data_IF_375743268889
#
_entry.id   IF_375743268889
#
_cell.length_a   1.000
_cell.length_b   1.000
_cell.length_c   1.000
_cell.angle_alpha   90.00
_cell.angle_beta   90.00
_cell.angle_gamma   90.00
#
_symmetry.space_group_name_H-M   'P 1'
#
loop_
_entity.id
_entity.type
_entity.pdbx_description
1 polymer ?
#
# COMPACT_ATOMS: atom_id res chain seq x y z
N UNK A 1 3.81 -22.58 -21.23
CA UNK A 1 3.61 -22.13 -22.99
C UNK A 1 3.53 -20.56 -22.32
N UNK A 2 4.11 -19.68 -23.40
CA UNK A 2 4.55 -18.33 -23.30
C UNK A 2 3.38 -17.94 -24.80
N UNK A 3 2.19 -17.15 -24.60
CA UNK A 3 1.58 -16.19 -25.60
C UNK A 3 2.73 -15.27 -26.29
N UNK A 4 3.34 -15.30 -27.17
CA UNK A 4 3.93 -14.13 -28.13
C UNK A 4 2.91 -12.55 -27.52
N UNK A 5 4.07 -11.71 -27.33
CA UNK A 5 3.60 -10.40 -26.09
C UNK A 5 4.43 -9.17 -27.57
N UNK A 6 3.68 -8.53 -28.20
CA UNK A 6 4.04 -7.25 -29.24
C UNK A 6 4.48 -6.53 -27.56
N UNK A 7 6.10 -6.52 -28.00
CA UNK A 7 7.01 -5.67 -27.19
C UNK A 7 7.55 -4.39 -27.62
N UNK A 8 6.98 -3.60 -28.86
CA UNK A 8 6.73 -2.19 -29.48
C UNK A 8 6.88 -1.55 -28.69
N UNK A 9 7.32 -0.23 -28.39
CA UNK A 9 6.92 0.80 -27.85
C UNK A 9 5.40 1.35 -28.18
N UNK A 10 5.04 1.25 -26.88
CA UNK A 10 3.51 1.47 -27.11
C UNK A 10 3.14 3.11 -26.30
N UNK A 11 2.05 4.10 -27.16
CA UNK A 11 1.56 5.23 -26.46
C UNK A 11 0.10 5.72 -27.17
N UNK A 12 -0.67 5.22 -25.67
CA UNK A 12 -2.13 5.70 -25.96
C UNK A 12 -3.01 6.85 -25.18
N UNK A 13 -3.36 7.93 -26.15
CA UNK A 13 -3.72 8.66 -25.63
C UNK A 13 -5.67 8.59 -25.68
N UNK A 14 -6.09 9.20 -24.17
CA UNK A 14 -7.35 9.94 -24.32
C UNK A 14 -7.61 10.95 -23.65
N UNK A 15 -8.99 11.40 -23.45
CA UNK A 15 -9.53 12.73 -22.95
C UNK A 15 -10.61 12.45 -22.26
N UNK A 16 -10.72 12.88 -21.19
CA UNK A 16 -11.86 12.91 -20.29
C UNK A 16 -12.59 13.98 -19.17
N UNK A 17 -13.72 13.77 -18.52
CA UNK A 17 -14.00 14.81 -17.68
C UNK A 17 -14.43 13.98 -16.16
N UNK A 18 -14.62 14.35 -14.70
CA UNK A 18 -15.13 13.99 -14.07
C UNK A 18 -15.40 15.17 -13.22
N UNK A 19 -16.26 14.92 -12.32
CA UNK A 19 -17.15 15.61 -11.47
C UNK A 19 -16.15 15.78 -9.92
N UNK A 20 -15.69 16.81 -9.48
CA UNK A 20 -14.78 16.79 -7.91
C UNK A 20 -15.37 18.04 -7.83
N UNK A 21 -15.94 17.60 -6.36
CA UNK A 21 -16.80 19.21 -5.49
C UNK A 21 -17.39 20.00 -6.31
N UNK A 22 -18.65 19.45 -6.95
CA UNK A 22 -19.84 19.90 -7.99
C UNK A 22 -18.78 20.70 -9.08
N UNK A 23 -17.63 20.76 -9.45
CA UNK A 23 -16.61 21.61 -10.89
C UNK A 23 -16.51 20.73 -11.82
N UNK A 24 -16.64 20.35 -12.65
CA UNK A 24 -16.08 18.98 -13.62
C UNK A 24 -14.58 19.73 -14.41
N UNK A 25 -13.97 18.89 -14.18
CA UNK A 25 -12.35 18.85 -14.17
C UNK A 25 -12.31 18.30 -15.35
N UNK A 26 -12.13 18.61 -17.13
CA UNK A 26 -11.47 18.28 -17.80
C UNK A 26 -9.92 17.33 -18.18
N UNK A 27 -9.39 15.94 -18.30
CA UNK A 27 -8.15 16.19 -18.08
C UNK A 27 -7.67 14.87 -19.86
N UNK A 28 -6.31 14.99 -20.35
CA UNK A 28 -6.14 14.09 -20.70
C UNK A 28 -5.17 13.23 -20.28
N UNK A 29 -5.23 11.94 -20.79
CA UNK A 29 -4.39 11.10 -20.25
C UNK A 29 -3.87 10.03 -21.25
N UNK A 30 -2.31 10.00 -20.97
CA UNK A 30 -1.26 9.52 -21.77
C UNK A 30 -0.84 8.42 -20.91
N UNK A 31 -0.86 7.13 -21.35
CA UNK A 31 -0.47 6.25 -21.46
C UNK A 31 0.74 5.08 -22.09
N UNK A 32 2.21 5.19 -21.65
CA UNK A 32 3.03 4.76 -22.38
C UNK A 32 4.17 3.88 -21.88
N UNK A 33 4.77 3.33 -22.64
CA UNK A 33 5.77 2.38 -22.30
C UNK A 33 7.68 3.43 -21.96
N UNK A 34 7.74 3.06 -20.90
CA UNK A 34 9.31 3.59 -20.65
C UNK A 34 10.47 2.43 -20.92
N UNK A 35 11.16 2.10 -21.12
CA UNK A 35 12.10 1.26 -22.08
C UNK A 35 13.51 1.59 -20.94
N UNK A 36 13.59 0.81 -20.38
CA UNK A 36 15.30 0.83 -19.97
C UNK A 36 15.96 -0.25 -20.65
N UNK A 37 17.33 0.22 -21.49
CA UNK A 37 18.12 -0.52 -22.25
C UNK A 37 19.80 -1.11 -21.58
N UNK A 38 20.44 -1.92 -22.19
CA UNK A 38 21.98 -2.02 -21.86
C UNK A 38 22.36 -1.11 -22.66
N UNK A 39 24.04 -1.17 -22.48
CA UNK A 39 25.31 -0.37 -22.89
C UNK A 39 24.80 -0.43 -24.70
N UNK A 40 24.52 -1.04 -25.39
CA UNK A 40 24.67 -2.11 -26.28
C UNK A 40 22.97 -1.84 -27.11
N UNK A 41 22.07 -0.68 -26.05
CA UNK A 41 20.91 -0.14 -25.99
C UNK A 41 20.02 -1.10 -26.69
N UNK A 42 19.99 -1.99 -26.22
CA UNK A 42 18.63 -3.52 -26.51
C UNK A 42 17.86 -3.10 -24.87
N UNK A 43 16.81 -3.01 -25.49
CA UNK A 43 15.76 -3.11 -24.07
C UNK A 43 15.72 -4.09 -23.37
N UNK A 44 15.87 -3.91 -22.17
CA UNK A 44 16.05 -5.04 -21.14
C UNK A 44 14.78 -5.12 -19.99
N UNK A 45 13.85 -4.07 -19.31
CA UNK A 45 12.79 -4.11 -19.11
C UNK A 45 11.59 -2.85 -19.27
N UNK A 46 10.90 -2.80 -19.10
CA UNK A 46 9.99 -1.66 -19.56
C UNK A 46 8.85 -1.18 -17.69
N UNK A 47 8.44 0.24 -17.99
CA UNK A 47 7.76 0.65 -16.56
C UNK A 47 6.54 1.04 -17.74
N UNK A 48 5.57 0.56 -17.51
CA UNK A 48 4.17 1.47 -18.22
C UNK A 48 3.44 2.10 -17.25
N UNK A 49 3.55 3.69 -17.82
CA UNK A 49 2.39 4.81 -16.66
C UNK A 49 1.72 5.11 -17.47
N UNK A 50 0.19 5.58 -16.28
CA UNK A 50 -0.79 6.10 -16.78
C UNK A 50 -0.69 7.73 -15.78
N UNK A 51 -0.71 8.12 -17.01
CA UNK A 51 -0.14 10.09 -16.71
C UNK A 51 -1.90 10.56 -17.41
N UNK A 52 -2.33 11.43 -16.16
CA UNK A 52 -3.83 12.04 -16.01
C UNK A 52 -3.55 13.43 -16.01
N UNK A 53 -3.54 14.22 -16.53
CA UNK A 53 -2.99 15.92 -17.01
C UNK A 53 -4.58 16.76 -16.91
N UNK A 54 -4.69 17.47 -16.09
CA UNK A 54 -5.89 18.46 -16.15
C UNK A 54 -5.30 18.83 -17.45
N UNK A 55 -6.51 19.06 -18.09
CA UNK A 55 -6.23 19.97 -19.43
C UNK A 55 -6.69 21.23 -19.74
N UNK A 56 -7.50 22.01 -18.52
CA UNK A 56 -7.99 23.78 -19.25
C UNK A 56 -6.91 24.15 -17.77
N UNK A 57 -5.90 23.78 -17.99
CA UNK A 57 -4.92 24.55 -17.15
C UNK A 57 -3.72 24.57 -18.38
N UNK A 58 -3.44 26.48 -18.13
CA UNK A 58 -2.99 27.43 -18.91
C UNK A 58 -1.33 26.67 -18.79
N UNK A 59 -0.82 26.99 -17.89
CA UNK A 59 0.46 26.46 -17.06
C UNK A 59 0.93 25.32 -16.67
N UNK A 60 0.57 24.05 -16.78
CA UNK A 60 1.37 22.99 -15.79
C UNK A 60 2.27 23.05 -15.32
N UNK A 61 3.37 23.77 -15.42
CA UNK A 61 4.81 23.53 -15.09
C UNK A 61 5.01 23.47 -13.87
N UNK A 62 4.00 24.27 -12.54
CA UNK A 62 4.30 24.20 -11.46
C UNK A 62 3.11 23.68 -10.84
N UNK A 63 2.27 22.83 -11.25
CA UNK A 63 1.27 22.88 -10.71
C UNK A 63 1.81 20.88 -10.37
N UNK A 64 1.16 20.84 -9.07
CA UNK A 64 1.73 19.57 -8.11
C UNK A 64 1.88 18.47 -9.35
N UNK A 65 2.61 16.97 -9.24
CA UNK A 65 2.19 15.94 -9.56
C UNK A 65 2.09 14.91 -8.18
N UNK A 66 1.04 13.83 -8.37
CA UNK A 66 1.11 12.64 -7.43
C UNK A 66 1.58 11.24 -8.11
N UNK A 67 2.77 11.01 -7.84
CA UNK A 67 3.52 9.68 -8.52
C UNK A 67 2.57 8.58 -7.52
N UNK A 68 1.97 7.27 -7.44
CA UNK A 68 1.25 6.52 -7.35
C UNK A 68 1.49 5.11 -7.77
N UNK A 69 1.54 3.91 -6.98
CA UNK A 69 2.03 2.59 -7.29
C UNK A 69 1.82 1.95 -5.93
N UNK A 70 1.42 0.64 -6.24
CA UNK A 70 1.24 -0.37 -5.07
C UNK A 70 2.27 -1.35 -4.71
N UNK A 71 2.35 -2.26 -4.01
CA UNK A 71 3.65 -2.77 -3.29
C UNK A 71 4.07 -4.11 -3.65
N UNK A 72 3.31 -5.05 -3.10
CA UNK A 72 3.52 -6.25 -3.04
C UNK A 72 5.17 -6.85 -2.71
N UNK A 73 6.28 -6.70 -3.03
CA UNK A 73 6.91 -6.46 -4.75
C UNK A 73 6.33 -7.43 -5.61
N UNK A 74 5.97 -6.99 -6.85
CA UNK A 74 5.24 -7.49 -7.70
C UNK A 74 3.73 -6.65 -8.28
N UNK A 75 3.34 -6.50 -7.76
CA UNK A 75 2.04 -5.70 -8.07
C UNK A 75 1.76 -4.18 -8.75
N UNK A 76 1.05 -4.62 -9.75
CA UNK A 76 0.69 -3.10 -10.61
C UNK A 76 0.05 -2.34 -9.87
N UNK A 77 -0.19 -0.98 -10.39
CA UNK A 77 -0.73 0.16 -9.81
C UNK A 77 -2.23 -0.12 -9.31
N UNK A 78 -2.81 -1.56 -10.04
CA UNK A 78 -3.99 -1.33 -10.28
C UNK A 78 -4.74 -1.02 -9.02
N UNK A 79 -4.70 -1.49 -7.44
CA UNK A 79 -5.45 -2.07 -6.62
C UNK A 79 -5.42 -0.25 -6.19
N UNK A 80 -4.57 0.71 -6.20
CA UNK A 80 -4.67 2.26 -5.61
C UNK A 80 -5.50 3.22 -7.44
N UNK A 81 -5.00 2.20 -8.35
CA UNK A 81 -5.76 2.99 -9.49
C UNK A 81 -7.21 3.12 -9.48
N UNK A 82 -7.62 1.84 -9.41
CA UNK A 82 -8.82 1.55 -9.39
C UNK A 82 -9.43 1.68 -8.01
N UNK A 83 -8.97 1.65 -7.25
CA UNK A 83 -9.54 1.85 -5.48
C UNK A 83 -9.77 3.26 -5.06
N UNK A 84 -8.71 3.93 -5.23
CA UNK A 84 -8.64 5.29 -4.53
C UNK A 84 -8.65 6.20 -5.37
N UNK A 85 -7.14 6.57 -5.98
CA UNK A 85 -6.96 7.95 -6.79
C UNK A 85 -7.18 8.04 -8.14
N UNK A 86 -7.63 6.85 -8.97
CA UNK A 86 -7.82 7.01 -10.29
C UNK A 86 -9.61 7.79 -10.55
N UNK A 87 -9.86 8.39 -11.84
CA UNK A 87 -10.48 9.24 -11.88
C UNK A 87 -11.75 8.52 -12.09
N UNK A 88 -11.69 7.28 -12.88
CA UNK A 88 -12.20 6.00 -12.30
C UNK A 88 -12.53 5.10 -11.22
N UNK A 89 -12.97 4.46 -10.40
CA UNK A 89 -12.79 3.67 -9.81
C UNK A 89 -13.93 2.63 -9.89
N UNK A 90 -13.82 1.37 -9.13
CA UNK A 90 -14.86 -0.22 -9.04
C UNK A 90 -15.57 0.31 -8.38
N UNK A 91 -16.30 0.09 -8.74
CA UNK A 91 -18.27 0.46 -8.22
C UNK A 91 -18.13 -1.02 -7.11
N UNK A 92 -18.28 -0.74 -5.81
CA UNK A 92 -18.40 -1.63 -4.78
C UNK A 92 -19.69 -1.32 -3.92
N UNK A 93 -20.69 -1.66 -4.00
CA UNK A 93 -21.70 -1.62 -3.11
C UNK A 93 -21.54 -2.04 -1.59
N UNK A 94 -21.57 -2.85 -1.47
CA UNK A 94 -20.93 -3.74 -0.16
C UNK A 94 -19.95 -4.37 0.09
N UNK A 95 -18.83 -3.98 1.07
CA UNK A 95 -17.74 -4.36 0.38
C UNK A 95 -17.28 -5.61 0.97
N UNK A 96 -18.29 -6.41 1.97
CA UNK A 96 -18.01 -7.65 2.75
C UNK A 96 -18.65 -8.57 1.97
N UNK A 97 -19.70 -8.35 1.30
CA UNK A 97 -20.85 -9.31 0.65
C UNK A 97 -20.00 -8.76 -1.18
N UNK A 98 -19.25 -9.04 -1.76
CA UNK A 98 -18.80 -8.54 -3.13
C UNK A 98 -19.13 -9.60 -4.22
N UNK A 99 -20.01 -8.93 -5.13
CA UNK A 99 -20.24 -10.32 -6.13
C UNK A 99 -18.76 -10.77 -6.63
N UNK A 100 -18.58 -12.24 -6.77
CA UNK A 100 -17.34 -12.39 -6.85
C UNK A 100 -16.95 -12.95 -8.59
N UNK A 101 -18.20 -12.96 -9.45
CA UNK A 101 -18.55 -13.03 -10.75
C UNK A 101 -19.37 -12.05 -11.59
N UNK A 102 -18.50 -11.67 -12.98
CA UNK A 102 -19.44 -10.74 -13.43
C UNK A 102 -21.11 -10.42 -13.42
N UNK A 103 -21.44 -9.53 -14.05
CA UNK A 103 -20.74 -7.80 -14.18
C UNK A 103 -20.11 -7.37 -13.09
N UNK A 104 -19.23 -6.88 -13.28
CA UNK A 104 -18.59 -5.67 -12.71
C UNK A 104 -18.56 -4.58 -13.52
N UNK A 105 -18.71 -3.36 -12.40
CA UNK A 105 -18.82 -1.85 -13.12
C UNK A 105 -18.34 -0.30 -12.64
N UNK A 106 -17.43 0.55 -13.48
CA UNK A 106 -16.64 1.40 -13.33
C UNK A 106 -17.63 2.76 -12.80
N UNK A 107 -17.31 3.75 -11.97
CA UNK A 107 -18.09 4.90 -11.73
C UNK A 107 -16.77 5.65 -11.41
N UNK A 108 -17.47 6.84 -11.73
CA UNK A 108 -16.32 8.62 -11.19
C UNK A 108 -16.09 8.36 -9.94
N UNK A 109 -14.89 8.51 -9.58
CA UNK A 109 -14.40 8.68 -8.15
C UNK A 109 -14.52 10.34 -7.48
N UNK A 110 -15.55 10.34 -6.81
CA UNK A 110 -15.47 11.74 -6.42
C UNK A 110 -14.68 12.05 -5.38
N UNK A 111 -13.22 11.78 -5.07
CA UNK A 111 -12.62 11.54 -4.16
C UNK A 111 -11.48 11.88 -4.76
N UNK A 112 -11.34 12.21 -6.31
CA UNK A 112 -10.22 12.02 -7.36
C UNK A 112 -9.30 13.50 -6.87
N UNK A 113 -8.37 13.45 -7.32
CA UNK A 113 -7.42 14.49 -6.71
C UNK A 113 -7.08 15.74 -8.14
N UNK A 114 -7.29 15.03 -8.71
CA UNK A 114 -7.69 16.01 -10.33
C UNK A 114 -7.84 17.27 -10.71
N UNK A 115 -8.07 17.83 -9.48
CA UNK A 115 -8.72 19.38 -9.06
C UNK A 115 -7.17 19.66 -8.72
N UNK A 116 -6.61 19.46 -7.87
CA UNK A 116 -5.20 19.67 -6.96
C UNK A 116 -4.05 19.35 -7.86
N UNK A 117 -3.67 18.14 -8.07
CA UNK A 117 -2.72 17.48 -8.58
C UNK A 117 -2.72 16.90 -9.90
N UNK A 118 -1.79 16.69 -11.06
CA UNK A 118 -1.79 15.39 -11.85
C UNK A 118 -1.22 14.27 -11.45
N UNK A 119 -1.66 13.10 -12.05
CA UNK A 119 -1.88 11.55 -11.21
C UNK A 119 -0.78 10.98 -12.04
N UNK A 120 0.21 10.40 -11.89
CA UNK A 120 1.13 9.35 -12.41
C UNK A 120 1.05 8.37 -11.82
N UNK A 121 0.36 7.22 -12.87
CA UNK A 121 0.32 5.51 -11.90
C UNK A 121 1.98 4.74 -12.70
N UNK A 122 2.14 4.06 -11.81
CA UNK A 122 3.34 3.45 -12.01
C UNK A 122 3.28 1.50 -12.02
N UNK A 123 3.18 1.20 -13.28
CA UNK A 123 3.60 -0.28 -13.32
C UNK A 123 4.88 -0.83 -13.37
N UNK A 124 5.65 -1.05 -12.17
CA UNK A 124 6.87 -1.79 -12.35
C UNK A 124 7.02 -2.53 -13.59
N UNK A 125 8.76 -2.93 -13.72
CA UNK A 125 9.16 -3.75 -14.21
C UNK A 125 8.59 -5.18 -14.25
N UNK A 126 7.82 -5.58 -15.01
CA UNK A 126 6.98 -7.33 -14.58
C UNK A 126 6.04 -6.89 -14.11
N UNK A 127 5.46 -6.29 -13.72
CA UNK A 127 3.98 -5.75 -12.94
C UNK A 127 2.97 -5.09 -14.22
N UNK A 128 1.49 -5.27 -14.07
CA UNK A 128 0.82 -4.55 -14.86
C UNK A 128 0.86 -4.61 -16.64
N UNK A 129 1.25 -3.90 -17.38
CA UNK A 129 1.99 -3.59 -18.42
C UNK A 129 3.33 -3.52 -18.47
N UNK A 130 3.88 -2.73 -17.69
CA UNK A 130 5.31 -3.24 -17.64
C UNK A 130 6.29 -4.25 -17.78
N UNK A 131 7.37 -5.13 -18.32
CA UNK A 131 8.18 -5.91 -18.66
C UNK A 131 9.44 -6.28 -18.09
N UNK A 132 9.64 -7.03 -17.79
CA UNK A 132 11.10 -7.68 -17.57
C UNK A 132 11.40 -8.45 -18.98
N UNK A 133 12.19 -7.77 -20.01
CA UNK A 133 12.00 -8.19 -21.12
C UNK A 133 13.31 -9.25 -21.46
N UNK A 134 14.36 -9.02 -20.84
CA UNK A 134 15.74 -10.11 -21.15
C UNK A 134 15.66 -10.26 -19.35
N UNK A 135 15.71 -12.37 -19.12
CA UNK A 135 15.93 -12.20 -18.10
C UNK A 135 17.59 -12.12 -16.92
N UNK A 136 18.46 -11.71 -17.92
CA UNK A 136 20.00 -11.47 -17.15
C UNK A 136 19.42 -10.07 -16.46
N UNK A 137 18.57 -9.22 -16.81
CA UNK A 137 18.10 -7.93 -15.70
C UNK A 137 17.35 -7.85 -14.50
N UNK A 138 16.68 -9.12 -14.47
CA UNK A 138 16.01 -9.86 -13.51
C UNK A 138 16.78 -9.57 -11.72
N UNK A 139 18.15 -9.67 -12.06
CA UNK A 139 18.39 -8.89 -10.40
C UNK A 139 18.63 -8.17 -10.62
N UNK A 140 18.60 -7.06 -11.51
CA UNK A 140 18.64 -5.50 -11.36
C UNK A 140 17.35 -5.14 -10.41
N UNK A 141 16.42 -5.47 -11.48
CA UNK A 141 14.71 -4.65 -11.26
C UNK A 141 13.70 -5.75 -9.99
N UNK A 142 14.39 -7.13 -10.06
CA UNK A 142 13.53 -7.85 -8.82
C UNK A 142 14.38 -7.34 -7.41
N UNK A 143 15.13 -6.52 -7.15
CA UNK A 143 14.98 -5.94 -5.45
C UNK A 143 14.87 -4.31 -5.35
N UNK A 144 15.02 -4.64 -3.65
CA UNK A 144 14.71 -3.14 -3.69
C UNK A 144 15.69 -2.13 -4.24
N UNK A 145 16.82 -1.78 -4.42
CA UNK A 145 17.29 -0.70 -4.74
C UNK A 145 17.17 -0.67 -6.40
N UNK A 146 16.93 -1.84 -6.75
CA UNK A 146 17.39 -1.54 -8.52
C UNK A 146 15.65 -0.77 -8.40
N UNK A 147 14.56 -1.28 -8.17
CA UNK A 147 13.59 -1.47 -8.41
C UNK A 147 13.28 0.82 -8.05
N UNK A 148 13.74 1.09 -6.64
CA UNK A 148 13.74 2.54 -6.54
C UNK A 148 14.50 3.38 -7.22
N UNK A 149 16.26 2.75 -7.60
CA UNK A 149 16.77 3.13 -9.03
C UNK A 149 15.80 4.11 -10.53
N UNK A 150 15.09 2.25 -10.64
CA UNK A 150 14.41 2.16 -12.15
C UNK A 150 12.95 3.35 -11.48
N UNK A 151 12.37 3.43 -10.49
CA UNK A 151 11.23 4.29 -10.73
C UNK A 151 12.39 5.76 -10.32
N UNK A 152 12.79 6.06 -9.69
CA UNK A 152 13.62 7.44 -10.06
C UNK A 152 13.88 8.05 -10.94
N UNK A 153 14.64 7.07 -12.02
CA UNK A 153 15.38 7.06 -13.36
C UNK A 153 13.54 7.36 -14.12
N UNK A 154 12.85 6.69 -13.93
CA UNK A 154 11.52 7.00 -14.65
C UNK A 154 11.22 8.32 -14.48
N UNK A 155 10.89 8.89 -12.97
CA UNK A 155 10.38 10.07 -12.52
C UNK A 155 11.35 11.57 -13.07
N UNK A 156 12.44 11.21 -12.74
CA UNK A 156 13.33 12.46 -13.49
C UNK A 156 12.75 12.28 -15.45
N UNK A 157 13.26 11.33 -16.10
CA UNK A 157 12.76 10.98 -17.39
C UNK A 157 11.45 12.01 -17.60
N UNK A 158 10.21 11.51 -16.47
CA UNK A 158 8.73 11.89 -17.02
C UNK A 158 9.03 13.61 -16.75
N UNK A 159 9.82 13.83 -15.78
CA UNK A 159 9.76 15.57 -15.42
C UNK A 159 10.00 16.15 -16.35
N UNK A 160 11.18 15.69 -16.89
CA UNK A 160 11.82 16.59 -17.59
C UNK A 160 11.53 16.33 -19.35
N UNK A 161 10.26 15.39 -19.97
CA UNK A 161 9.67 15.23 -21.11
C UNK A 161 8.35 16.12 -21.17
N UNK A 162 7.45 16.08 -20.03
CA UNK A 162 6.42 17.17 -19.76
C UNK A 162 6.73 18.25 -19.04
N UNK A 163 8.40 18.84 -18.92
CA UNK A 163 8.21 19.98 -18.57
C UNK A 163 7.73 20.33 -17.17
N UNK A 164 8.00 19.20 -16.41
CA UNK A 164 7.26 19.33 -14.96
C UNK A 164 8.58 19.20 -13.47
N UNK A 165 9.57 19.84 -14.27
CA UNK A 165 10.77 19.89 -13.37
C UNK A 165 10.93 21.40 -12.06
N UNK A 166 9.77 21.82 -12.16
CA UNK A 166 9.47 22.75 -11.42
C UNK A 166 7.97 22.83 -10.49
N UNK A 167 7.48 21.58 -10.88
CA UNK A 167 6.49 20.85 -10.60
C UNK A 167 6.76 20.16 -8.82
N UNK A 168 5.67 20.66 -7.42
CA UNK A 168 5.86 20.11 -6.15
C UNK A 168 5.79 18.67 -6.32
N UNK A 169 6.58 18.22 -6.27
CA UNK A 169 5.96 16.03 -6.22
C UNK A 169 6.16 15.69 -5.42
N UNK A 170 4.60 14.52 -5.41
CA UNK A 170 4.13 13.85 -4.19
C UNK A 170 4.03 12.27 -4.62
N UNK A 171 4.32 11.37 -3.35
CA UNK A 171 4.48 10.26 -3.33
C UNK A 171 2.93 9.56 -3.02
N UNK A 172 2.83 8.62 -3.45
CA UNK A 172 1.55 7.52 -2.60
C UNK A 172 2.21 6.13 -2.90
N UNK A 173 2.39 5.19 -1.73
CA UNK A 173 2.54 3.69 -1.77
C UNK A 173 1.63 3.20 -0.94
N UNK A 174 1.46 1.89 -1.30
CA UNK A 174 0.96 1.02 -0.45
C UNK A 174 1.63 -0.42 -0.02
N UNK A 175 1.70 -0.94 0.90
CA UNK A 175 2.44 -2.26 1.32
C UNK A 175 4.08 -2.08 0.79
N UNK A 176 4.59 -2.94 0.60
CA UNK A 176 6.10 -2.56 0.36
C UNK A 176 6.17 -1.40 -0.71
N UNK A 177 5.20 -1.02 -1.20
CA UNK A 177 5.26 0.73 -1.88
C UNK A 177 5.67 1.53 -1.28
N UNK A 178 5.22 1.70 0.19
CA UNK A 178 5.80 2.27 1.25
C UNK A 178 6.81 2.69 1.42
N UNK A 179 7.75 1.23 1.73
CA UNK A 179 9.37 1.45 2.07
C UNK A 179 9.89 1.77 0.51
N UNK A 180 9.00 1.56 -0.48
CA UNK A 180 9.69 2.32 -2.18
C UNK A 180 9.65 3.99 -2.26
N UNK A 181 8.56 4.41 -1.28
CA UNK A 181 8.50 5.63 -1.57
C UNK A 181 9.83 6.67 -0.14
N UNK A 182 9.74 5.89 0.45
CA UNK A 182 11.06 6.40 1.67
C UNK A 182 12.36 6.10 0.95
N UNK A 183 12.55 4.98 0.42
CA UNK A 183 14.00 4.96 -0.06
C UNK A 183 13.82 5.74 -1.46
N UNK A 184 12.82 6.11 -2.62
CA UNK A 184 12.71 6.91 -3.39
C UNK A 184 12.45 8.44 -3.01
N UNK A 185 12.23 8.71 -2.45
CA UNK A 185 12.37 10.00 -1.71
C UNK A 185 14.28 10.39 -1.52
N UNK A 186 14.19 9.96 -0.79
CA UNK A 186 16.24 9.37 -0.44
C UNK A 186 16.59 9.72 -1.53
N UNK A 187 16.28 8.27 -2.80
CA UNK A 187 17.30 8.35 -4.38
C UNK A 187 17.12 9.97 -4.94
N UNK A 188 15.85 10.66 -5.31
CA UNK A 188 15.33 11.89 -6.08
C UNK A 188 15.65 12.72 -5.56
N UNK A 189 15.88 13.32 -3.60
CA UNK A 189 16.57 13.94 -2.83
C UNK A 189 17.88 14.12 -3.01
N UNK A 190 18.71 13.15 -3.62
CA UNK A 190 20.65 12.94 -3.48
C UNK A 190 20.50 12.50 -1.45
N UNK A 191 19.42 11.97 -0.75
CA UNK A 191 19.53 11.49 0.48
C UNK A 191 19.66 10.07 0.91
N UNK A 192 19.97 9.49 -0.10
CA UNK A 192 19.91 8.12 0.07
C UNK A 192 21.26 7.63 0.37
N UNK A 193 21.85 6.55 0.83
CA UNK A 193 22.82 6.12 1.29
C UNK A 193 24.39 5.29 0.06
N UNK A 194 23.17 5.32 -0.95
CA UNK A 194 23.88 5.05 -2.59
C UNK A 194 24.09 6.62 -3.08
N UNK A 195 25.53 6.79 -2.81
CA UNK A 195 25.90 8.37 -3.65
C UNK A 195 25.82 8.61 -5.03
N UNK A 196 24.63 7.89 -5.75
CA UNK A 196 24.00 8.27 -6.64
C UNK A 196 23.84 9.44 -7.57
N UNK A 197 23.96 10.02 -8.39
CA UNK A 197 24.31 11.48 -9.08
C UNK A 197 22.49 12.07 -8.77
N UNK A 198 22.96 13.13 -7.45
CA UNK A 198 22.08 13.73 -7.18
C UNK A 198 21.01 14.55 -8.27
N UNK A 199 19.84 13.87 -8.55
CA UNK A 199 18.65 14.06 -9.32
C UNK A 199 18.09 15.43 -9.05
N UNK A 200 18.12 15.97 -7.44
CA UNK A 200 17.90 17.46 -7.16
C UNK A 200 16.49 17.31 -7.43
N UNK A 201 15.54 16.10 -7.07
CA UNK A 201 13.63 16.53 -7.07
C UNK A 201 13.36 16.61 -6.08
N UNK A 202 12.79 17.47 -5.50
CA UNK A 202 12.38 17.69 -4.28
C UNK A 202 10.70 17.17 -3.72
N UNK A 203 10.77 16.29 -2.52
CA UNK A 203 9.52 15.92 -2.72
C UNK A 203 8.82 16.32 -1.26
N UNK A 204 7.55 16.98 -1.89
CA UNK A 204 6.68 17.67 -1.26
C UNK A 204 6.09 17.10 -0.13
N UNK A 205 5.50 15.48 -0.44
CA UNK A 205 4.63 15.18 0.45
C UNK A 205 4.25 13.31 0.66
N UNK A 206 4.81 12.85 1.54
CA UNK A 206 4.82 11.70 0.77
C UNK A 206 3.18 10.99 1.74
N UNK A 207 2.43 10.03 1.11
CA UNK A 207 1.46 9.11 1.81
C UNK A 207 1.82 7.64 1.73
N UNK A 208 1.39 7.11 2.92
CA UNK A 208 2.14 5.77 2.97
C UNK A 208 0.82 5.08 3.29
N UNK A 209 0.47 4.13 2.97
CA UNK A 209 -0.75 3.27 3.29
C UNK A 209 -0.36 1.91 3.76
N UNK A 210 -0.67 1.33 4.87
CA UNK A 210 -0.41 -0.18 4.86
C UNK A 210 1.11 -0.15 4.86
N UNK A 211 2.12 -0.03 6.14
CA UNK A 211 3.37 0.56 6.15
C UNK A 211 3.79 -0.72 6.05
N UNK A 212 4.93 -0.80 5.57
CA UNK A 212 5.91 -2.06 5.60
C UNK A 212 7.17 -1.40 5.60
N UNK A 213 7.85 -1.73 7.14
CA UNK A 213 9.15 -1.24 7.21
C UNK A 213 9.79 -2.21 7.87
N UNK A 214 10.32 -3.01 7.60
CA UNK A 214 10.95 -4.33 7.95
C UNK A 214 12.03 -3.91 9.25
N UNK A 215 11.84 -3.57 10.22
CA UNK A 215 12.57 -2.60 11.32
C UNK A 215 12.34 -3.18 12.72
N UNK A 216 11.08 -4.03 12.83
CA UNK A 216 10.96 -4.28 14.30
C UNK A 216 11.67 -5.70 15.10
N UNK A 217 11.76 -5.31 16.49
CA UNK A 217 12.20 -6.69 17.34
C UNK A 217 10.80 -7.40 17.41
N UNK A 218 10.77 -8.89 17.88
CA UNK A 218 9.90 -9.38 18.01
C UNK A 218 8.82 -9.01 19.19
N UNK A 219 9.32 -8.34 20.52
CA UNK A 219 9.06 -7.30 21.12
C UNK A 219 7.74 -6.62 20.93
N UNK A 220 8.33 -5.85 20.22
CA UNK A 220 7.68 -4.45 19.45
C UNK A 220 6.62 -5.23 18.61
N UNK A 221 7.10 -6.00 17.57
CA UNK A 221 5.82 -6.28 16.47
C UNK A 221 4.64 -7.42 17.90
N UNK A 222 5.52 -8.30 18.52
CA UNK A 222 3.77 -8.09 19.69
C UNK A 222 3.02 -7.39 20.13
N UNK A 223 3.71 -6.31 20.42
CA UNK A 223 2.94 -5.25 20.91
C UNK A 223 2.32 -4.49 20.43
N UNK A 224 2.54 -4.32 18.94
CA UNK A 224 1.95 -3.18 17.99
C UNK A 224 0.82 -4.31 17.63
N UNK A 225 0.82 -5.22 17.21
CA UNK A 225 0.11 -6.19 16.96
C UNK A 225 -1.29 -6.39 17.73
N UNK A 226 -1.23 -5.88 18.94
CA UNK A 226 -2.70 -6.31 19.90
C UNK A 226 -3.87 -5.22 19.58
N UNK A 227 -3.57 -3.99 19.00
CA UNK A 227 -4.60 -3.37 18.57
C UNK A 227 -5.03 -3.76 17.14
N UNK A 228 -4.57 -4.02 16.20
CA UNK A 228 -5.23 -5.01 15.13
C UNK A 228 -6.21 -6.28 15.68
N UNK A 229 -5.36 -6.84 16.54
CA UNK A 229 -6.34 -8.28 16.98
C UNK A 229 -7.45 -7.75 18.23
N UNK A 230 -7.36 -6.62 18.57
CA UNK A 230 -8.59 -6.07 19.23
C UNK A 230 -9.53 -5.39 18.32
N UNK A 231 -9.57 -5.15 17.51
CA UNK A 231 -9.87 -4.32 16.91
C UNK A 231 -11.15 -5.86 15.89
N UNK A 232 -10.19 -6.51 15.52
CA UNK A 232 -10.85 -7.80 14.67
C UNK A 232 -11.64 -8.43 15.60
N UNK A 233 -11.08 -8.92 16.89
CA UNK A 233 -11.69 -9.10 18.07
C UNK A 233 -13.26 -8.88 18.25
N UNK A 234 -13.29 -7.50 18.49
CA UNK A 234 -14.47 -6.70 18.62
C UNK A 234 -15.33 -6.78 17.25
N UNK A 235 -15.35 -6.86 16.15
CA UNK A 235 -15.32 -7.01 14.85
C UNK A 235 -16.62 -8.04 14.99
N UNK A 236 -15.77 -9.16 15.26
CA UNK A 236 -16.59 -10.72 15.12
C UNK A 236 -17.11 -10.67 16.70
N UNK A 237 -16.83 -10.25 17.73
CA UNK A 237 -17.42 -10.72 18.92
C UNK A 237 -17.37 -9.18 19.84
N UNK A 238 -18.47 -8.35 19.48
CA UNK A 238 -18.66 -6.82 20.05
C UNK A 238 -18.96 -7.10 21.89
N UNK A 239 -18.40 -6.44 22.30
CA UNK A 239 -18.66 -6.09 23.53
C UNK A 239 -19.92 -4.99 24.53
N UNK A 240 -20.64 -5.53 24.91
CA UNK A 240 -21.84 -4.94 25.11
C UNK A 240 -21.65 -3.70 26.04
N UNK A 241 -20.58 -3.26 26.88
CA UNK A 241 -20.82 -2.22 27.70
C UNK A 241 -19.36 -1.24 27.25
N UNK A 242 -18.95 -1.24 26.27
CA UNK A 242 -18.12 -0.40 25.41
C UNK A 242 -17.71 -0.44 23.96
N UNK A 243 -17.04 1.20 23.89
CA UNK A 243 -17.42 0.80 22.15
C UNK A 243 -16.14 0.43 21.71
N UNK A 244 -15.97 0.19 20.34
CA UNK A 244 -14.84 -0.13 19.22
C UNK A 244 -13.89 0.86 19.82
N UNK A 245 -13.88 1.76 19.27
CA UNK A 245 -12.76 3.09 19.91
C UNK A 245 -12.27 2.65 21.29
N UNK A 246 -13.08 2.76 22.04
CA UNK A 246 -12.26 2.90 23.60
C UNK A 246 -12.10 1.70 23.66
N UNK A 247 -12.37 0.04 23.20
CA UNK A 247 -11.86 -1.23 23.38
C UNK A 247 -10.09 -1.05 22.60
N UNK A 248 -10.26 -0.05 21.54
CA UNK A 248 -8.94 -0.41 20.93
C UNK A 248 -8.31 0.16 21.27
N UNK A 249 -8.18 1.72 21.96
CA UNK A 249 -7.73 2.93 23.08
C UNK A 249 -7.29 1.46 24.41
N UNK A 250 -8.19 0.97 24.85
CA UNK A 250 -7.55 0.50 25.83
C UNK A 250 -6.55 -0.53 25.64
N UNK A 251 -7.00 -1.40 24.66
CA UNK A 251 -5.64 -2.52 24.34
C UNK A 251 -4.51 -1.52 23.91
N UNK A 252 -4.52 -0.36 23.04
CA UNK A 252 -3.28 0.35 23.23
C UNK A 252 -2.62 0.68 24.30
N UNK A 253 -3.03 1.10 25.26
CA UNK A 253 -2.82 1.15 26.60
C UNK A 253 -1.79 0.22 26.97
N UNK A 254 -2.82 -0.96 27.23
CA UNK A 254 -1.89 -2.00 28.04
C UNK A 254 -1.04 -2.72 27.16
N UNK A 255 -1.23 -2.73 25.86
CA UNK A 255 -0.24 -3.18 24.40
C UNK A 255 1.22 -1.84 25.40
N UNK A 256 1.04 -0.83 25.58
CA UNK A 256 2.36 0.04 25.46
C UNK A 256 2.91 0.31 26.85
N UNK A 257 2.65 -0.33 28.08
CA UNK A 257 2.95 -0.28 29.06
C UNK A 257 2.76 -1.67 29.54
N UNK A 258 2.01 -2.26 30.03
CA UNK A 258 2.24 -3.59 30.41
C UNK A 258 2.42 -5.12 29.88
N UNK A 259 2.02 -5.03 28.77
CA UNK A 259 2.23 -6.19 27.87
C UNK A 259 3.90 -6.08 27.06
N UNK A 260 4.23 -4.87 26.43
CA UNK A 260 5.59 -4.81 26.13
C UNK A 260 6.43 -5.34 27.28
N UNK A 261 6.35 -4.42 28.43
CA UNK A 261 6.87 -4.90 30.27
C UNK A 261 7.04 -6.08 30.34
N UNK A 262 6.26 -7.12 30.19
CA UNK A 262 5.90 -8.03 30.42
C UNK A 262 6.43 -9.05 29.26
N UNK A 263 6.81 -9.22 27.57
CA UNK A 263 7.37 -9.58 26.45
C UNK A 263 9.12 -9.22 26.78
N UNK A 264 9.58 -7.95 27.26
CA UNK A 264 10.78 -7.61 27.69
C UNK A 264 11.38 -8.88 28.72
N UNK A 265 10.03 -8.89 29.73
CA UNK A 265 11.12 -9.66 31.00
C UNK A 265 10.55 -11.28 30.79
N UNK A 266 9.53 -11.69 29.59
CA UNK A 266 9.77 -12.96 29.47
C UNK A 266 9.61 -13.95 30.46
N UNK A 267 9.76 -14.75 30.65
CA UNK A 267 9.61 -16.05 31.51
C UNK A 267 9.81 -15.35 33.05
N UNK A 268 10.38 -14.45 33.10
CA UNK A 268 11.14 -13.50 34.50
C UNK A 268 10.09 -12.92 35.09
N UNK A 269 8.59 -12.86 33.79
CA UNK A 269 7.68 -11.85 34.27
C UNK A 269 6.65 -12.17 35.34
N UNK A 270 6.42 -11.37 36.47
CA UNK A 270 5.92 -11.98 37.92
C UNK A 270 4.83 -12.24 37.47
N UNK A 271 4.25 -11.44 36.91
CA UNK A 271 2.34 -11.69 37.04
C UNK A 271 2.00 -12.16 35.19
N UNK A 272 2.94 -12.97 35.00
CA UNK A 272 2.52 -13.75 33.38
C UNK A 272 1.21 -14.23 33.28
N UNK A 273 0.53 -14.89 34.28
CA UNK A 273 -0.58 -15.14 34.12
C UNK A 273 -1.76 -13.93 34.13
N UNK A 274 -1.84 -12.94 34.73
CA UNK A 274 -2.85 -11.78 34.27
C UNK A 274 -2.69 -11.40 33.19
N UNK A 275 -1.20 -11.06 32.64
CA UNK A 275 -1.21 -10.55 31.53
C UNK A 275 -1.54 -11.52 29.92
N UNK A 276 -1.16 -12.95 30.36
CA UNK A 276 -2.34 -13.87 29.41
C UNK A 276 -3.97 -13.06 29.96
N UNK A 277 -4.46 -13.62 30.78
CA UNK A 277 -6.36 -12.95 31.36
C UNK A 277 -6.37 -11.49 30.32
N UNK A 278 -5.61 -10.26 29.90
CA UNK A 278 -5.72 -9.57 29.48
C UNK A 278 -5.34 -9.64 27.83
N UNK A 279 -4.53 -10.74 27.38
CA UNK A 279 -4.30 -10.64 25.97
C UNK A 279 -5.63 -11.46 25.99
N UNK A 280 -6.00 -12.67 26.31
CA UNK A 280 -7.15 -13.37 26.30
C UNK A 280 -8.46 -12.33 25.89
N UNK A 281 -8.62 -11.33 26.68
CA UNK A 281 -9.74 -10.20 26.62
C UNK A 281 -9.43 -9.61 25.49
N UNK A 282 -8.55 -8.73 25.06
CA UNK A 282 -8.19 -8.10 23.93
C UNK A 282 -8.34 -9.15 22.19
N UNK A 283 -7.82 -10.03 22.15
CA UNK A 283 -7.69 -10.44 21.28
C UNK A 283 -8.90 -11.73 21.17
N UNK A 284 -9.58 -12.33 21.98
CA UNK A 284 -10.34 -13.42 21.94
C UNK A 284 -9.44 -14.49 22.10
N UNK A 285 -8.06 -14.70 21.96
CA UNK A 285 -7.78 -15.77 21.81
C UNK A 285 -7.30 -16.36 23.67
N UNK A 286 -7.75 -18.06 23.33
CA UNK A 286 -7.43 -18.51 24.61
C UNK A 286 -6.19 -18.35 25.68
N UNK A 287 -5.94 -17.91 27.13
CA UNK A 287 -5.09 -18.29 27.81
C UNK A 287 -4.14 -18.82 27.95
N UNK A 288 -4.47 -20.13 27.62
CA UNK A 288 -3.60 -21.21 27.33
C UNK A 288 -3.09 -21.41 26.11
N UNK A 289 -3.51 -20.50 24.83
CA UNK A 289 -2.46 -20.56 24.09
C UNK A 289 -1.10 -19.42 24.73
N UNK A 290 -1.40 -18.35 24.88
CA UNK A 290 -0.51 -17.32 25.32
C UNK A 290 0.12 -17.67 25.86
N UNK A 291 0.07 -18.03 27.50
CA UNK A 291 0.84 -18.89 28.18
C UNK A 291 2.05 -20.05 27.44
N UNK A 292 1.35 -20.81 26.54
CA UNK A 292 2.17 -21.93 25.62
C UNK A 292 3.18 -21.45 24.90
N UNK A 293 2.88 -19.98 24.30
CA UNK A 293 3.79 -19.20 23.36
C UNK A 293 4.47 -18.13 23.65
N UNK A 294 4.48 -17.80 25.39
CA UNK A 294 5.50 -17.32 25.85
C UNK A 294 5.44 -15.52 25.68
N UNK A 295 3.70 -15.85 25.47
CA UNK A 295 2.76 -14.25 25.43
C UNK A 295 2.85 -13.65 23.79
N UNK A 296 3.67 -14.58 22.95
CA UNK A 296 3.70 -14.05 21.57
C UNK A 296 2.92 -14.75 20.73
N UNK A 297 2.27 -13.78 19.46
CA UNK A 297 1.44 -14.04 18.63
C UNK A 297 2.03 -14.01 17.45
N UNK A 298 1.93 -15.13 15.84
CA UNK A 298 1.93 -14.41 14.58
C UNK A 298 0.51 -14.28 14.06
N UNK A 299 1.05 -13.18 13.66
CA UNK A 299 -0.61 -13.09 13.50
C UNK A 299 -1.21 -13.85 11.89
N UNK A 300 -0.57 -14.28 10.82
CA UNK A 300 -0.72 -15.41 9.66
C UNK A 300 -1.23 -16.53 10.13
N UNK A 301 0.01 -16.95 11.08
CA UNK A 301 -0.16 -18.91 11.21
C UNK A 301 -0.91 -18.95 12.95
N UNK A 302 -0.91 -17.62 13.00
CA UNK A 302 -1.82 -17.94 14.89
C UNK A 302 -2.78 -17.52 14.61
N UNK A 303 -3.15 -16.10 14.97
CA UNK A 303 -4.11 -15.10 14.95
C UNK A 303 -5.15 -15.39 13.88
N UNK A 304 -5.30 -15.73 12.67
CA UNK A 304 -6.03 -15.49 11.56
C UNK A 304 -6.76 -17.09 11.35
N UNK A 305 -6.12 -17.88 11.97
CA UNK A 305 -6.90 -19.06 12.20
C UNK A 305 -7.27 -19.68 13.85
N UNK A 306 -6.69 -18.74 14.11
CA UNK A 306 -7.32 -18.87 15.99
C UNK A 306 -8.53 -18.16 16.48
N UNK A 307 -8.60 -16.80 16.16
CA UNK A 307 -10.20 -15.87 16.66
C UNK A 307 -11.22 -17.07 16.17
N UNK A 308 -11.17 -17.74 15.26
CA UNK A 308 -12.81 -18.41 14.85
C UNK A 308 -12.72 -19.97 15.04
N UNK A 309 -11.54 -20.09 15.41
CA UNK A 309 -10.90 -21.94 15.34
C UNK A 309 -12.27 -22.63 15.67
N UNK A 310 -13.23 -22.16 16.52
CA UNK A 310 -14.35 -22.94 17.06
C UNK A 310 -15.36 -22.77 16.32
N UNK A 311 -15.58 -21.78 15.09
CA UNK A 311 -16.33 -22.14 14.03
C UNK A 311 -15.67 -22.71 12.88
N UNK A 312 -14.89 -23.34 13.07
CA UNK A 312 -14.33 -23.94 11.47
C UNK A 312 -13.69 -22.65 10.53
N UNK A 313 -13.46 -21.47 10.73
CA UNK A 313 -13.17 -20.15 10.03
C UNK A 313 -11.79 -19.62 10.23
N UNK A 314 -10.68 -19.37 9.22
CA UNK A 314 -9.98 -18.29 9.06
C UNK A 314 -10.28 -16.93 8.86
N UNK A 315 -9.31 -16.16 9.30
CA UNK A 315 -9.58 -14.83 9.06
C UNK A 315 -9.04 -14.74 7.55
N UNK A 316 -9.11 -13.71 6.45
CA UNK A 316 -8.37 -12.86 6.16
C UNK A 316 -7.11 -11.83 6.68
N UNK A 317 -6.07 -12.31 5.97
CA UNK A 317 -4.80 -11.90 6.33
C UNK A 317 -4.53 -10.19 5.79
N UNK A 318 -5.28 -9.93 4.76
CA UNK A 318 -5.29 -8.41 4.11
C UNK A 318 -6.50 -7.81 4.92
N UNK A 319 -7.72 -8.51 5.11
CA UNK A 319 -8.61 -8.04 6.00
C UNK A 319 -9.16 -9.20 6.96
N UNK A 320 -8.94 -8.58 8.23
CA UNK A 320 -9.70 -9.41 9.45
C UNK A 320 -11.31 -9.67 9.22
N UNK A 321 -11.86 -9.01 8.79
CA UNK A 321 -13.09 -8.89 8.60
C UNK A 321 -14.00 -10.08 7.76
N UNK A 322 -13.25 -10.43 6.78
CA UNK A 322 -13.23 -11.53 5.78
C UNK A 322 -12.91 -12.75 6.51
N UNK A 323 -14.12 -13.55 6.02
CA UNK A 323 -13.74 -15.56 6.42
C UNK A 323 -13.94 -16.13 5.50
N UNK A 324 -13.08 -17.89 5.59
CA UNK A 324 -13.85 -19.02 4.74
C UNK A 324 -13.19 -19.94 5.33
N UNK A 325 -14.03 -21.09 5.22
CA UNK A 325 -13.55 -21.93 5.49
C UNK A 325 -12.14 -22.54 6.41
N UNK A 326 -11.41 -22.95 7.00
CA UNK A 326 -10.65 -23.26 7.74
C UNK A 326 -10.28 -24.81 7.15
N UNK A 327 -9.91 -25.20 6.03
CA UNK A 327 -9.70 -26.13 6.26
C UNK A 327 -8.42 -26.63 5.55
N UNK A 328 -7.46 -27.32 6.05
CA UNK A 328 -5.81 -27.99 5.93
C UNK A 328 -6.05 -28.28 4.81
N UNK A 329 -6.98 -29.17 4.31
CA UNK A 329 -7.13 -30.15 3.11
C UNK A 329 -7.19 -29.37 1.45
N UNK A 330 -7.46 -28.44 1.73
CA UNK A 330 -8.06 -27.55 0.63
C UNK A 330 -6.95 -26.09 0.53
N UNK A 331 -6.75 -25.77 2.23
CA UNK A 331 -5.69 -24.39 1.43
C UNK A 331 -4.31 -24.57 0.70
N UNK A 332 -3.86 -23.84 -0.38
CA UNK A 332 -2.81 -23.85 -1.03
C UNK A 332 -1.38 -23.55 -0.10
N UNK A 333 -0.04 -24.12 -0.04
CA UNK A 333 0.98 -23.19 0.42
C UNK A 333 0.99 -21.89 0.21
N UNK A 334 0.05 -20.87 -0.80
CA UNK A 334 0.27 -19.34 -1.48
C UNK A 334 -0.69 -18.65 -0.54
N UNK A 335 0.12 -17.74 0.46
CA UNK A 335 -0.72 -16.88 1.72
C UNK A 335 -1.79 -15.84 0.85
N UNK A 336 -1.20 -15.22 -0.49
CA UNK A 336 -1.97 -14.30 -0.92
C UNK A 336 -2.92 -14.37 -1.99
N UNK A 337 -2.58 -16.00 -2.63
CA UNK A 337 -3.93 -16.43 -3.52
C UNK A 337 -4.89 -17.10 -2.35
N UNK A 338 -4.80 -17.61 -1.60
CA UNK A 338 -5.54 -18.22 -0.23
C UNK A 338 -6.14 -17.47 0.69
N UNK A 339 -6.21 -16.12 0.12
CA UNK A 339 -7.28 -14.77 1.56
C UNK A 339 -8.13 -14.60 1.13
N UNK A 340 -8.82 -15.20 2.35
CA UNK A 340 -10.28 -14.70 2.23
C UNK A 340 -10.70 -13.21 1.54
N UNK A 341 -9.86 -12.20 1.87
CA UNK A 341 -10.27 -10.84 1.68
C UNK A 341 -9.66 -10.61 -0.15
N UNK A 342 -8.53 -11.34 -0.23
CA UNK A 342 -8.13 -11.05 -1.85
C UNK A 342 -8.96 -11.89 -2.79
N UNK A 343 -9.03 -13.00 -2.30
CA UNK A 343 -10.10 -14.08 -3.24
C UNK A 343 -11.29 -13.45 -3.81
N UNK A 344 -11.75 -12.40 -2.53
CA UNK A 344 -13.54 -11.61 -2.93
C UNK A 344 -13.39 -10.79 -3.95
N UNK A 345 -12.05 -9.51 -3.72
CA UNK A 345 -12.14 -8.66 -4.53
C UNK A 345 -11.31 -8.43 -5.72
N UNK A 346 -10.23 -9.72 -5.64
CA UNK A 346 -9.74 -9.57 -6.81
C UNK A 346 -10.08 -9.93 -8.08
N UNK A 347 -11.36 -10.29 -8.82
CA UNK A 347 -12.44 -10.45 -9.80
C UNK A 347 -12.68 -9.07 -10.32
N UNK A 348 -13.09 -8.23 -9.18
CA UNK A 348 -13.79 -7.09 -9.55
C UNK A 348 -12.95 -5.97 -9.43
N UNK A 349 -11.71 -5.71 -9.01
CA UNK A 349 -10.12 -5.44 -9.48
C UNK A 349 -10.24 -4.94 -10.70
N UNK A 350 -9.69 -6.65 -11.46
CA UNK A 350 -9.11 -6.83 -12.34
C UNK A 350 -9.98 -6.48 -13.54
N UNK A 351 -11.14 -6.94 -13.49
CA UNK A 351 -12.17 -6.23 -14.54
C UNK A 351 -12.36 -5.30 -14.38
N UNK A 352 -12.48 -4.10 -13.19
CA UNK A 352 -12.61 -2.79 -13.69
C UNK A 352 -11.41 -2.42 -14.20
N UNK A 353 -9.70 -2.87 -13.90
CA UNK A 353 -8.81 -2.75 -14.72
C UNK A 353 -8.78 -2.93 -16.11
N UNK A 354 -9.40 -4.35 -16.65
CA UNK A 354 -9.35 -4.25 -17.76
C UNK A 354 -10.84 -3.44 -18.99
N UNK A 355 -11.77 -2.43 -17.85
CA UNK A 355 -12.89 -1.84 -18.46
C UNK A 355 -12.19 -0.33 -18.90
N UNK A 356 -11.23 0.08 -17.59
CA UNK A 356 -10.66 1.43 -17.59
C UNK A 356 -9.73 1.06 -18.90
N UNK A 357 -8.66 0.10 -18.91
CA UNK A 357 -8.30 0.08 -20.23
C UNK A 357 -8.98 0.09 -21.75
N UNK A 358 -10.22 -0.45 -21.77
CA UNK A 358 -11.28 0.09 -23.01
C UNK A 358 -11.76 1.41 -22.83
N UNK A 359 -11.74 2.31 -22.12
CA UNK A 359 -11.85 3.94 -21.71
C UNK A 359 -10.80 4.51 -22.58
N UNK A 360 -9.49 3.69 -22.19
CA UNK A 360 -8.51 4.81 -22.58
C UNK A 360 -7.65 4.13 -23.92
N UNK A 361 -8.13 3.79 -24.38
CA UNK A 361 -8.04 3.29 -25.61
C UNK A 361 -6.57 2.04 -25.64
N UNK A 362 -6.51 1.88 -25.21
CA UNK A 362 -5.26 0.71 -24.61
C UNK A 362 -5.83 -0.74 -25.59
N UNK A 363 -5.07 -0.80 -26.42
CA UNK A 363 -5.42 -1.87 -27.45
C UNK A 363 -4.57 -3.10 -27.48
N UNK A 364 -3.38 -3.15 -26.60
CA UNK A 364 -2.69 -3.83 -26.53
C UNK A 364 -3.17 -4.95 -26.13
N UNK A 365 -2.42 -5.88 -26.78
CA UNK A 365 -2.89 -7.67 -26.56
C UNK A 365 -1.99 -8.18 -25.33
N UNK A 366 -1.25 -7.71 -24.49
CA UNK A 366 -0.14 -7.52 -23.75
C UNK A 366 -1.57 -8.07 -22.39
N UNK A 367 -0.93 -9.08 -22.04
CA UNK A 367 -1.77 -9.54 -20.41
C UNK A 367 -0.96 -9.06 -19.76
N UNK A 368 -2.01 -8.16 -18.68
CA UNK A 368 -2.16 -7.20 -17.50
C UNK A 368 -1.68 -8.58 -16.57
N UNK A 369 -0.42 -8.28 -15.79
CA UNK A 369 -0.14 -9.08 -14.79
C UNK A 369 -0.57 -8.27 -12.98
N UNK A 370 -2.07 -8.22 -12.92
CA UNK A 370 -1.88 -7.25 -11.48
C UNK A 370 -0.89 -7.83 -9.94
N UNK A 371 -0.67 -8.90 -9.71
CA UNK A 371 0.26 -9.61 -8.68
C UNK A 371 0.59 -10.75 -9.16
N UNK A 372 2.25 -10.88 -9.47
CA UNK A 372 2.82 -11.51 -9.95
C UNK A 372 3.86 -11.95 -8.72
N UNK A 373 3.46 -13.32 -8.26
CA UNK A 373 3.93 -14.29 -7.76
C UNK A 373 5.26 -14.64 -7.72
N UNK A 374 5.39 -14.71 -9.22
CA UNK A 374 7.46 -14.94 -9.15
C UNK A 374 8.10 -13.83 -8.93
N UNK A 375 7.68 -12.85 -9.23
CA UNK A 375 8.37 -11.49 -9.12
C UNK A 375 8.64 -11.22 -7.87
N UNK A 376 7.46 -11.55 -6.33
CA UNK A 376 7.25 -11.46 -4.91
C UNK A 376 8.15 -12.59 -4.57
N UNK A 377 8.23 -13.72 -4.81
CA UNK A 377 8.89 -14.98 -4.08
C UNK A 377 10.24 -14.86 -4.41
N UNK A 378 11.02 -14.07 -5.84
CA UNK A 378 12.05 -14.16 -5.96
C UNK A 378 12.59 -12.70 -5.86
N UNK A 379 12.12 -11.87 -5.32
CA UNK A 379 12.55 -10.41 -4.78
C UNK A 379 14.13 -10.66 -3.77
N UNK A 380 14.57 -9.85 -4.12
CA UNK A 380 15.83 -9.93 -2.94
C UNK A 380 15.34 -8.26 -1.90
N UNK A 381 14.95 -8.42 -1.13
CA UNK A 381 14.54 -7.72 0.82
C UNK A 381 15.53 -7.12 0.79
N UNK A 382 16.31 -7.23 0.76
CA UNK A 382 17.48 -6.50 1.93
C UNK A 382 17.33 -4.92 1.27
N UNK A 383 17.61 -4.26 2.47
CA UNK A 383 17.40 -2.99 2.58
C UNK A 383 18.66 -2.54 2.76
N UNK A 384 19.33 -2.02 2.00
CA UNK A 384 21.10 -1.23 2.44
C UNK A 384 20.87 -0.29 3.13
N UNK A 385 19.65 0.10 3.32
CA UNK A 385 19.16 1.74 3.60
C UNK A 385 18.20 1.35 4.58
N UNK A 386 17.81 1.57 5.87
CA UNK A 386 16.37 1.84 6.80
C UNK A 386 15.68 2.47 5.70
N UNK A 387 14.17 2.52 5.71
CA UNK A 387 13.28 3.19 4.89
C UNK A 387 13.30 4.43 6.04
N UNK A 388 13.03 4.41 7.33
CA UNK A 388 13.10 4.99 8.31
C UNK A 388 14.19 6.29 8.50
N UNK A 389 15.51 5.24 8.09
CA UNK A 389 16.53 6.73 7.87
C UNK A 389 16.46 7.26 6.68
N UNK A 390 16.06 6.79 5.93
CA UNK A 390 16.38 7.89 4.23
C UNK A 390 14.65 8.69 4.85
N UNK A 391 13.66 8.15 4.73
CA UNK A 391 12.65 9.46 5.66
C UNK A 391 12.98 10.52 6.58
N UNK A 392 13.48 10.31 7.07
CA UNK A 392 13.75 11.01 8.23
C UNK A 392 15.63 12.15 7.31
N UNK A 393 16.29 11.68 6.61
CA UNK A 393 17.23 12.00 6.26
C UNK A 393 16.17 13.09 5.06
N UNK A 394 15.24 13.22 4.67
CA UNK A 394 14.61 13.73 3.67
C UNK A 394 13.88 14.88 4.05
N UNK A 395 12.83 14.56 5.48
CA UNK A 395 12.47 15.37 6.27
C UNK A 395 13.87 16.63 6.65
N UNK A 396 14.50 16.07 7.00
CA UNK A 396 15.49 17.16 7.84
C UNK A 396 16.15 18.18 6.05
N UNK A 397 16.08 17.82 5.33
CA UNK A 397 16.61 18.07 3.90
C UNK A 397 15.92 18.90 3.51
N UNK A 398 14.06 18.77 3.40
CA UNK A 398 13.22 19.69 3.09
C UNK A 398 12.31 19.76 4.26
N UNK A 399 12.25 21.14 5.02
CA UNK A 399 11.66 21.23 6.37
C UNK A 399 10.18 21.27 5.64
N UNK A 400 9.58 21.44 4.66
CA UNK A 400 8.09 21.65 4.43
C UNK A 400 7.19 20.58 4.07
N UNK A 401 8.29 19.21 3.65
CA UNK A 401 8.19 17.74 3.61
C UNK A 401 7.17 17.53 4.35
N UNK A 402 6.16 17.09 4.00
CA UNK A 402 5.09 16.03 5.15
C UNK A 402 5.08 14.61 4.94
N UNK A 403 4.70 14.05 6.07
CA UNK A 403 4.40 12.71 5.65
C UNK A 403 2.79 11.84 6.64
N UNK A 404 2.52 11.11 5.84
CA UNK A 404 1.21 10.37 6.05
C UNK A 404 0.93 8.98 6.34
N UNK A 405 1.00 8.35 7.70
CA UNK A 405 1.10 7.08 7.67
C UNK A 405 -0.95 6.78 7.74
N UNK A 406 -1.36 5.93 6.77
CA UNK A 406 -2.93 5.62 7.09
C UNK A 406 -2.81 4.05 7.05
N UNK A 407 -3.67 3.40 8.14
CA UNK A 407 -3.89 2.07 7.94
C UNK A 407 -5.14 1.84 7.84
N UNK A 408 -5.74 0.36 7.48
CA UNK A 408 -6.66 0.02 8.26
C UNK A 408 -6.78 -0.76 9.18
N UNK A 409 -8.14 -1.03 10.25
CA UNK A 409 -7.83 -1.11 11.54
C UNK A 409 -7.85 -2.88 11.89
N UNK A 410 -8.48 -3.61 10.52
CA UNK A 410 -8.02 -4.73 10.59
C UNK A 410 -7.38 -5.31 9.25
N UNK A 411 -6.14 -4.81 8.90
CA UNK A 411 -5.17 -5.19 8.65
C UNK A 411 -4.04 -6.05 9.29
N UNK A 412 -4.34 -7.15 8.97
CA UNK A 412 -3.38 -8.19 9.94
C UNK A 412 -2.06 -8.50 9.61
N UNK A 413 -1.94 -7.88 7.85
CA UNK A 413 -0.33 -7.77 7.39
C UNK A 413 0.80 -6.62 7.87
N UNK A 414 -0.42 -5.64 8.08
CA UNK A 414 0.64 -3.96 8.05
C UNK A 414 -0.56 -3.50 9.17
N UNK A 415 0.12 -3.84 10.70
CA UNK A 415 -1.14 -3.87 11.75
C UNK A 415 -1.05 -2.14 11.94
N UNK A 416 -2.12 -1.55 12.09
CA UNK A 416 -2.45 -0.12 12.84
C UNK A 416 -1.09 0.56 13.62
N UNK A 417 -1.14 -0.79 14.80
CA UNK A 417 -0.34 -0.38 15.70
C UNK A 417 1.51 -0.34 15.13
N UNK A 418 1.66 -0.89 14.42
CA UNK A 418 2.96 -0.69 13.84
C UNK A 418 3.15 0.56 12.80
N UNK A 419 2.20 1.30 12.06
CA UNK A 419 1.89 2.18 11.64
C UNK A 419 2.42 3.24 12.80
N UNK A 420 1.71 3.39 13.64
CA UNK A 420 1.74 4.28 14.87
C UNK A 420 3.27 3.87 15.49
N UNK A 421 3.64 2.96 15.43
CA UNK A 421 5.42 2.79 16.22
C UNK A 421 6.36 3.76 15.14
N UNK A 422 6.10 2.94 13.70
CA UNK A 422 7.00 3.54 12.63
C UNK A 422 6.75 5.13 12.40
N UNK A 423 5.71 5.58 12.54
CA UNK A 423 5.15 7.20 12.82
C UNK A 423 6.25 8.14 14.22
N UNK A 424 6.23 7.39 15.02
CA UNK A 424 6.67 7.88 16.43
C UNK A 424 8.40 7.15 16.26
N UNK A 425 8.72 6.16 15.85
CA UNK A 425 9.80 5.93 16.10
C UNK A 425 11.56 5.89 15.12
N UNK A 426 10.60 6.60 14.12
CA UNK A 426 11.88 6.84 13.04
C UNK A 426 12.16 7.85 12.85
N UNK A 427 12.15 9.00 13.97
CA UNK A 427 13.16 10.06 13.90
C UNK A 427 12.53 10.92 13.34
N UNK A 428 11.11 11.36 12.38
CA UNK A 428 10.51 12.20 12.32
C UNK A 428 10.07 13.75 12.32
N UNK A 429 10.28 14.69 12.42
CA UNK A 429 9.80 15.72 12.74
C UNK A 429 7.84 15.54 13.07
N UNK A 430 7.40 15.36 14.05
CA UNK A 430 6.21 14.97 14.54
C UNK A 430 5.38 16.14 14.01
N UNK A 431 5.48 17.35 13.84
CA UNK A 431 4.88 18.05 13.76
C UNK A 431 4.53 18.50 12.39
N UNK A 432 5.55 17.72 11.31
CA UNK A 432 4.99 17.06 9.84
C UNK A 432 4.32 15.36 9.58
N UNK A 433 3.79 14.87 10.95
CA UNK A 433 3.67 13.65 10.53
C UNK A 433 2.31 13.69 10.98
N UNK A 434 1.41 12.81 10.03
CA UNK A 434 0.06 12.68 10.25
C UNK A 434 0.11 11.09 10.46
N UNK A 435 -1.22 10.68 11.35
CA UNK A 435 -1.38 8.95 11.56
C UNK A 435 -2.68 9.11 11.27
N UNK A 436 -3.34 8.31 10.65
CA UNK A 436 -4.92 8.16 10.30
C UNK A 436 -5.08 6.60 10.51
N UNK A 437 -6.13 6.35 10.31
CA UNK A 437 -6.80 4.79 11.13
C UNK A 437 -7.95 4.41 10.68
N UNK A 438 -8.49 3.91 9.88
CA UNK A 438 -9.94 3.58 9.30
C UNK A 438 -10.49 2.28 9.45
N UNK A 439 -11.68 2.37 9.30
CA UNK A 439 -12.22 1.23 9.74
C UNK A 439 -12.17 -0.19 8.64
N UNK A 440 -11.07 -0.70 7.97
CA UNK A 440 -10.95 -1.44 6.96
C UNK A 440 -9.56 -2.21 6.81
N UNK A 441 -9.34 -3.07 6.15
CA UNK A 441 -8.30 -3.32 5.77
C UNK A 441 -7.27 -2.78 5.50
N UNK A 442 -6.35 -3.92 4.79
CA UNK A 442 -4.95 -3.63 4.15
C UNK A 442 -5.03 -2.55 2.63
N UNK A 443 -6.41 -2.48 2.29
CA UNK A 443 -6.81 -1.19 1.54
C UNK A 443 -8.01 -0.72 2.05
N UNK A 444 -7.86 -0.20 2.64
CA UNK A 444 -8.58 1.03 3.41
C UNK A 444 -9.34 1.99 2.43
N UNK A 445 -9.37 2.07 1.94
CA UNK A 445 -10.31 2.49 0.62
C UNK A 445 -11.76 1.79 0.31
N UNK A 446 -11.64 0.37 1.19
CA UNK A 446 -12.76 -0.49 0.51
C UNK A 446 -13.79 0.36 2.15
N UNK A 447 -15.24 -0.13 1.74
CA UNK A 447 -16.17 0.49 2.57
C UNK A 447 -16.59 1.95 2.64
N UNK A 448 -17.71 2.29 2.04
CA UNK A 448 -18.06 3.56 2.09
C UNK A 448 -17.30 4.49 3.24
N UNK A 449 -17.76 3.87 4.35
CA UNK A 449 -17.44 4.80 5.29
C UNK A 449 -15.94 4.99 5.45
N UNK A 450 -15.29 3.74 5.34
CA UNK A 450 -13.75 4.30 5.54
C UNK A 450 -13.10 4.92 4.22
N UNK A 451 -13.79 4.80 3.51
CA UNK A 451 -12.93 5.26 1.96
C UNK A 451 -13.73 6.86 2.31
N UNK A 452 -14.66 7.24 2.67
CA UNK A 452 -15.36 8.77 2.92
C UNK A 452 -14.21 9.33 3.92
N UNK A 453 -13.97 9.06 4.94
CA UNK A 453 -12.57 9.14 6.11
C UNK A 453 -11.58 9.30 5.31
N UNK A 454 -10.90 8.40 5.03
CA UNK A 454 -9.70 8.38 4.11
C UNK A 454 -9.39 9.38 3.38
N UNK A 455 -10.68 9.59 2.28
CA UNK A 455 -10.06 10.17 1.27
C UNK A 455 -10.43 12.03 2.05
N UNK A 456 -11.45 12.37 2.84
CA UNK A 456 -11.15 13.43 3.39
C UNK A 456 -9.67 13.75 4.17
N UNK A 457 -9.09 13.03 4.78
CA UNK A 457 -7.96 13.47 5.57
C UNK A 457 -6.84 13.55 4.31
N UNK A 458 -6.90 12.35 3.31
CA UNK A 458 -5.87 12.79 2.40
C UNK A 458 -5.76 13.35 1.39
N UNK A 459 -7.37 14.23 1.11
CA UNK A 459 -7.36 15.50 0.18
C UNK A 459 -6.56 16.64 1.45
N UNK A 460 -6.98 16.84 2.64
CA UNK A 460 -6.49 17.45 3.62
C UNK A 460 -5.15 17.01 3.84
N UNK A 461 -4.35 16.56 3.31
CA UNK A 461 -3.05 16.36 3.54
C UNK A 461 -2.41 16.96 2.54
N UNK A 462 -2.65 16.31 1.22
CA UNK A 462 -2.16 16.54 0.08
C UNK A 462 -2.28 18.17 -0.44
N UNK A 463 -3.47 18.76 -0.05
CA UNK A 463 -3.50 20.44 0.36
C UNK A 463 -2.41 21.24 1.00
N UNK A 464 -2.00 20.62 2.22
CA UNK A 464 -1.06 21.28 2.98
C UNK A 464 0.49 20.86 2.27
N UNK A 465 0.22 20.30 1.62
CA UNK A 465 2.16 19.98 0.93
C UNK A 465 2.34 20.45 -0.02
N UNK A 466 0.92 21.18 -0.93
CA UNK A 466 1.22 22.26 -2.02
C UNK A 466 1.31 23.93 -1.81
#
# INVERSE_FOLDING_TARGET
MRIQENLEKSKYEADGSIQIQGTTIPYHTICEDHFFVDEENNPVASIFSYAYFRSDVQDNSKRPILFIYNGGPGCASLWLHMGLFGPRIVKLDDELNLPTVPPFELEDNPHCLLDLCDLGFIDPAGTGLGRLIQEKARKEFYETHGDVRSVSKFIEQFLARYNRRNSPVLLAGESYGTARSALLAGELMGAGPEKADTMGISVSGIFLLGSYFIEKLPVEASATDLITMAATNYFHNPKENISQKDFIDEAFTFASTEYVTALFLGDACPNKEEIADKLAYYSGIDKTYWLRHHLHMDMQKGFAHKLLEDKGLALGFYDGRYTWNDDPEIMEANVIADDPAMGQYTPAFQTAYGLMRQELNITSDRISKGLVFDVNMTWNREFKTSPAQSLAGCMRRNKQMKVFFASGLYDLCTTAGNARYLATHSNLDQNRVTIGEYPSGHMAYLGKESFDLLAKDMRAFFESCI
#
